data_IF_615355925047
#
_entry.id   IF_615355925047
#
_cell.length_a   1.000
_cell.length_b   1.000
_cell.length_c   1.000
_cell.angle_alpha   90.00
_cell.angle_beta   90.00
_cell.angle_gamma   90.00
#
_symmetry.space_group_name_H-M   'P 1'
#
loop_
_entity.id
_entity.type
_entity.pdbx_description
1 polymer ?
#
# COMPACT_ATOMS: atom_id res chain seq x y z
N UNK A 1 25.69 -24.70 -8.42
CA UNK A 1 25.40 -25.74 -8.76
C UNK A 1 23.64 -25.64 -9.67
N UNK A 2 23.59 -25.93 -10.62
CA UNK A 2 22.24 -26.63 -11.46
C UNK A 2 20.77 -25.48 -11.15
N UNK A 3 20.59 -24.59 -11.06
CA UNK A 3 19.74 -24.40 -12.82
C UNK A 3 18.90 -25.42 -12.81
N UNK A 4 17.76 -24.53 -13.25
CA UNK A 4 16.49 -25.30 -14.22
C UNK A 4 15.31 -26.73 -13.72
N UNK A 5 14.13 -26.41 -13.74
CA UNK A 5 13.38 -27.01 -14.26
C UNK A 5 11.58 -26.37 -14.33
N UNK A 6 11.48 -25.47 -15.55
CA UNK A 6 10.16 -25.26 -15.74
C UNK A 6 9.94 -26.30 -16.99
N UNK A 7 8.84 -27.34 -16.22
CA UNK A 7 8.30 -28.37 -17.03
C UNK A 7 6.57 -28.31 -16.37
N UNK A 8 5.90 -27.82 -17.80
CA UNK A 8 4.32 -28.61 -17.33
C UNK A 8 4.03 -28.47 -18.44
N UNK A 9 4.34 -29.21 -19.20
CA UNK A 9 4.09 -29.76 -20.40
C UNK A 9 2.51 -30.62 -20.23
N UNK A 10 1.06 -30.17 -20.54
CA UNK A 10 -0.03 -30.36 -20.22
C UNK A 10 -0.63 -31.35 -21.35
N UNK A 11 -0.37 -32.26 -22.01
CA UNK A 11 -0.89 -32.35 -23.15
C UNK A 11 -2.29 -32.69 -23.73
N UNK A 12 -2.68 -32.08 -24.68
CA UNK A 12 -4.38 -32.13 -25.16
C UNK A 12 -4.40 -33.59 -25.44
N UNK A 13 -6.01 -33.85 -25.14
CA UNK A 13 -6.57 -34.79 -25.60
C UNK A 13 -8.05 -34.74 -24.34
N UNK A 14 -9.60 -35.00 -25.21
CA UNK A 14 -9.93 -35.53 -26.03
C UNK A 14 -11.21 -34.67 -26.59
N UNK A 15 -11.26 -34.19 -28.10
CA UNK A 15 -12.48 -33.75 -28.47
C UNK A 15 -13.29 -34.73 -28.76
N UNK A 16 -14.12 -34.78 -27.87
CA UNK A 16 -15.52 -35.44 -28.09
C UNK A 16 -16.57 -34.61 -28.90
N UNK A 17 -16.51 -35.33 -30.41
CA UNK A 17 -17.54 -34.94 -31.45
C UNK A 17 -19.06 -35.30 -30.81
N UNK A 18 -19.90 -34.30 -30.42
CA UNK A 18 -21.42 -34.57 -30.50
C UNK A 18 -21.55 -33.35 -30.96
N UNK A 19 -22.07 -33.62 -32.28
CA UNK A 19 -23.24 -32.47 -32.86
C UNK A 19 -24.32 -33.14 -32.83
N UNK A 20 -24.99 -32.38 -32.11
CA UNK A 20 -26.31 -32.53 -31.85
C UNK A 20 -26.98 -31.29 -31.74
N UNK A 21 -27.91 -30.44 -32.14
CA UNK A 21 -29.17 -29.50 -32.24
C UNK A 21 -28.37 -28.17 -32.53
N UNK A 22 -28.47 -27.60 -33.67
CA UNK A 22 -28.39 -26.39 -34.32
C UNK A 22 -29.47 -25.00 -33.21
N UNK A 23 -29.38 -25.15 -31.78
CA UNK A 23 -29.43 -23.83 -30.90
C UNK A 23 -28.11 -22.79 -31.28
N UNK A 24 -28.53 -21.92 -31.88
CA UNK A 24 -27.49 -20.78 -31.57
C UNK A 24 -27.05 -20.16 -30.05
N UNK A 25 -26.50 -21.42 -29.30
CA UNK A 25 -25.68 -20.55 -28.10
C UNK A 25 -24.58 -20.41 -28.22
N UNK A 26 -24.96 -18.63 -28.49
CA UNK A 26 -23.83 -17.93 -28.34
C UNK A 26 -23.21 -17.91 -26.77
N UNK A 27 -22.30 -18.19 -27.13
CA UNK A 27 -21.70 -17.78 -25.17
C UNK A 27 -21.62 -16.36 -25.01
N UNK A 28 -22.46 -16.44 -23.91
CA UNK A 28 -22.81 -14.99 -23.53
C UNK A 28 -21.19 -14.68 -22.90
N UNK A 29 -20.44 -13.79 -23.07
CA UNK A 29 -19.24 -13.27 -22.47
C UNK A 29 -19.74 -12.80 -20.89
N UNK A 30 -18.92 -14.13 -20.07
CA UNK A 30 -18.95 -13.89 -18.89
C UNK A 30 -18.18 -12.53 -18.75
N UNK A 31 -18.75 -11.36 -18.37
CA UNK A 31 -18.09 -10.34 -17.49
C UNK A 31 -17.70 -10.64 -16.18
N UNK A 32 -16.88 -11.07 -15.56
CA UNK A 32 -16.24 -11.42 -14.78
C UNK A 32 -15.91 -9.73 -14.08
N UNK A 33 -16.70 -9.06 -12.98
CA UNK A 33 -16.12 -7.94 -12.54
C UNK A 33 -14.65 -8.00 -12.36
N UNK A 34 -13.88 -7.06 -12.65
CA UNK A 34 -12.80 -6.70 -12.34
C UNK A 34 -11.84 -6.97 -10.62
N UNK A 35 -11.19 -7.81 -10.91
CA UNK A 35 -10.38 -7.65 -9.29
C UNK A 35 -10.48 -6.52 -8.73
N UNK A 36 -10.76 -6.64 -7.16
CA UNK A 36 -10.58 -5.58 -6.28
C UNK A 36 -8.91 -4.63 -6.34
N UNK A 37 -9.17 -3.50 -6.47
CA UNK A 37 -7.47 -3.13 -6.39
C UNK A 37 -6.97 -3.46 -5.23
N UNK A 38 -5.45 -3.93 -5.85
CA UNK A 38 -4.85 -4.71 -4.49
C UNK A 38 -4.45 -3.42 -3.51
N UNK A 39 -4.60 -3.56 -2.20
CA UNK A 39 -4.06 -2.55 -1.15
C UNK A 39 -2.49 -2.41 -1.67
N UNK A 40 -1.79 -1.13 -1.99
CA UNK A 40 -0.39 -0.84 -1.44
C UNK A 40 0.05 -0.40 -1.07
N UNK A 41 0.74 -1.49 0.19
CA UNK A 41 0.86 -1.59 1.59
C UNK A 41 2.05 -0.69 1.20
N UNK A 42 3.12 -0.66 -0.05
CA UNK A 42 3.93 0.51 -0.04
C UNK A 42 3.65 2.09 0.17
N UNK A 43 2.57 2.36 -0.88
CA UNK A 43 2.25 3.66 -0.70
C UNK A 43 1.92 4.37 -0.01
N UNK A 44 1.27 3.43 1.32
CA UNK A 44 0.30 3.41 2.35
C UNK A 44 1.03 3.99 3.35
N UNK A 45 2.73 2.96 3.24
CA UNK A 45 3.69 3.17 4.28
C UNK A 45 4.13 4.42 4.39
N UNK A 46 4.70 4.92 2.43
CA UNK A 46 5.31 6.22 1.89
C UNK A 46 4.26 7.85 2.64
N UNK A 47 3.02 7.18 2.72
CA UNK A 47 2.19 8.30 2.99
C UNK A 47 2.34 8.80 4.31
N UNK A 48 2.42 7.35 5.25
CA UNK A 48 2.80 7.38 6.83
C UNK A 48 4.20 8.43 6.98
N UNK A 49 4.82 7.85 6.16
CA UNK A 49 6.34 8.82 6.60
C UNK A 49 5.92 10.43 6.16
N UNK A 50 4.99 10.30 5.10
CA UNK A 50 4.83 11.92 4.82
C UNK A 50 4.69 12.68 6.02
N UNK A 51 3.09 11.67 6.12
CA UNK A 51 2.15 12.59 7.46
C UNK A 51 3.26 12.52 8.73
N UNK A 52 4.24 11.69 9.14
CA UNK A 52 5.08 11.69 10.50
C UNK A 52 6.25 13.01 10.43
N UNK A 53 6.42 12.80 9.25
CA UNK A 53 7.59 14.05 8.78
C UNK A 53 6.87 15.67 9.33
N UNK A 54 5.85 15.85 8.67
CA UNK A 54 4.85 17.13 8.30
C UNK A 54 4.66 16.99 9.99
N UNK A 55 4.10 16.19 10.71
CA UNK A 55 3.67 16.18 12.26
C UNK A 55 4.71 16.77 13.19
N UNK A 56 6.14 15.81 12.61
CA UNK A 56 7.23 16.24 13.42
C UNK A 56 7.92 18.40 13.25
N UNK A 57 7.56 18.47 12.00
CA UNK A 57 8.05 19.86 11.47
C UNK A 57 7.13 20.73 12.32
N UNK A 58 5.80 20.12 12.78
CA UNK A 58 4.92 20.93 12.91
C UNK A 58 5.33 21.01 14.56
N UNK A 59 5.20 19.74 15.14
CA UNK A 59 5.82 19.67 16.47
C UNK A 59 7.06 20.49 16.67
N UNK A 60 7.65 20.84 16.16
CA UNK A 60 8.68 21.59 16.05
C UNK A 60 8.64 22.71 16.16
N UNK A 61 7.80 23.24 15.23
CA UNK A 61 8.12 24.78 14.75
C UNK A 61 7.03 25.38 15.88
N UNK A 62 5.90 24.69 16.62
CA UNK A 62 4.90 25.08 17.59
C UNK A 62 5.80 25.07 19.18
N UNK A 63 7.60 24.74 19.00
CA UNK A 63 7.59 24.14 20.44
C UNK A 63 7.46 23.36 21.35
N UNK A 64 6.51 22.61 20.87
CA UNK A 64 5.79 21.30 20.91
C UNK A 64 6.72 19.87 21.42
N UNK A 65 6.53 19.29 22.51
CA UNK A 65 7.31 18.29 22.46
C UNK A 65 7.78 17.19 22.08
N UNK A 66 8.31 16.24 21.18
CA UNK A 66 8.37 15.49 20.23
C UNK A 66 7.66 14.30 20.83
N UNK A 67 6.87 13.68 20.17
CA UNK A 67 5.92 12.68 20.34
C UNK A 67 4.76 12.44 19.30
N UNK A 68 5.31 11.70 19.29
CA UNK A 68 4.35 10.87 17.40
C UNK A 68 2.71 10.44 17.63
N UNK A 69 3.03 10.07 18.93
CA UNK A 69 1.86 9.24 19.53
C UNK A 69 0.62 10.28 20.11
N UNK A 70 0.26 11.80 20.33
CA UNK A 70 -0.49 12.82 20.36
C UNK A 70 -1.11 12.95 19.16
N UNK A 71 -0.58 12.55 17.71
CA UNK A 71 -1.48 12.89 16.47
C UNK A 71 -2.37 11.89 16.46
N UNK A 72 -3.23 12.84 16.12
CA UNK A 72 -4.84 12.03 15.85
C UNK A 72 -4.73 11.05 14.64
N UNK A 73 -3.85 11.81 13.50
CA UNK A 73 -3.53 10.83 11.99
C UNK A 73 -2.75 9.60 12.53
N UNK A 74 -1.77 9.69 13.41
CA UNK A 74 -1.36 8.75 14.21
C UNK A 74 -2.27 7.45 15.20
N UNK A 75 -2.73 8.33 15.70
CA UNK A 75 -4.14 7.33 16.45
C UNK A 75 -5.62 6.83 15.69
N UNK A 76 -5.49 7.63 14.58
CA UNK A 76 -7.04 7.13 13.61
C UNK A 76 -6.35 7.12 12.32
N UNK A 77 -5.58 6.33 12.15
CA UNK A 77 -4.92 6.20 10.28
C UNK A 77 -6.20 6.57 9.18
N UNK A 78 -6.04 7.17 8.79
CA UNK A 78 -6.76 7.50 7.20
C UNK A 78 -6.76 6.21 6.25
N UNK A 79 -6.59 5.01 6.95
CA UNK A 79 -6.34 4.00 5.51
C UNK A 79 -7.46 2.60 6.65
N UNK A 80 -7.75 1.53 5.54
CA UNK A 80 -8.58 0.52 5.83
C UNK A 80 -7.60 -0.04 6.96
N UNK A 81 -8.43 -1.21 7.76
CA UNK A 81 -8.01 -1.23 9.04
C UNK A 81 -6.37 -2.54 8.43
N UNK A 82 -6.06 -3.06 7.33
CA UNK A 82 -5.37 -4.36 7.23
C UNK A 82 -4.02 -3.32 7.22
N UNK A 83 -4.06 -2.32 6.83
CA UNK A 83 -3.41 -1.02 6.21
C UNK A 83 -2.87 0.03 7.43
N UNK A 84 -3.51 -0.29 8.23
CA UNK A 84 -3.51 0.81 9.94
C UNK A 84 -1.45 0.30 10.62
N UNK A 85 -1.20 -0.56 10.53
CA UNK A 85 0.41 -0.90 11.10
C UNK A 85 1.33 -0.27 9.97
N UNK A 86 1.26 -0.57 8.63
CA UNK A 86 2.13 0.11 7.91
C UNK A 86 1.92 1.84 7.77
N UNK A 87 0.81 2.03 8.30
CA UNK A 87 0.75 3.46 7.98
C UNK A 87 1.46 4.38 9.19
N UNK A 88 1.28 3.31 10.27
CA UNK A 88 2.19 3.85 11.16
C UNK A 88 3.49 3.92 11.46
N UNK A 89 3.42 2.17 11.05
CA UNK A 89 5.58 2.51 10.88
C UNK A 89 5.68 3.19 9.92
N UNK A 90 5.29 3.79 9.26
CA UNK A 90 5.94 4.88 7.71
C UNK A 90 5.72 6.02 8.78
N UNK A 91 4.91 6.73 9.56
CA UNK A 91 4.56 7.91 10.29
C UNK A 91 5.59 7.54 11.59
N UNK A 92 5.52 6.70 12.14
CA UNK A 92 7.15 6.61 13.14
C UNK A 92 8.26 7.26 12.26
N UNK A 93 8.70 5.90 10.86
CA UNK A 93 9.89 6.53 10.21
C UNK A 93 10.33 8.04 9.79
N UNK A 94 9.21 8.61 9.74
CA UNK A 94 9.00 9.65 9.41
C UNK A 94 9.13 11.12 10.07
N UNK A 95 8.57 10.71 11.19
CA UNK A 95 8.34 11.37 12.43
C UNK A 95 9.90 11.80 13.24
N UNK A 96 10.78 10.18 13.35
CA UNK A 96 12.30 10.14 13.37
C UNK A 96 13.20 10.72 12.60
N UNK A 97 12.97 10.38 11.48
CA UNK A 97 13.28 10.98 10.30
C UNK A 97 13.66 12.76 10.46
N UNK A 98 12.84 13.27 11.26
CA UNK A 98 12.69 14.89 10.90
C UNK A 98 13.91 14.99 11.84
N UNK A 99 13.57 14.75 13.12
CA UNK A 99 14.15 14.83 14.66
C UNK A 99 15.42 14.81 14.17
N UNK A 100 16.18 13.25 13.45
CA UNK A 100 17.32 13.21 13.30
C UNK A 100 17.86 14.02 12.42
N UNK A 101 17.25 14.78 11.69
CA UNK A 101 17.96 16.26 11.13
C UNK A 101 18.19 17.05 11.92
N UNK A 102 17.92 17.60 13.12
CA UNK A 102 17.97 18.50 14.03
C UNK A 102 16.68 19.19 13.38
N UNK A 103 16.52 20.17 14.91
CA UNK A 103 15.28 21.55 14.07
C UNK A 103 15.73 22.52 13.14
N UNK A 104 15.09 22.86 12.61
CA UNK A 104 15.50 24.23 11.80
C UNK A 104 15.97 25.02 12.58
N UNK A 105 17.19 25.85 11.71
CA UNK A 105 17.48 27.48 12.69
C UNK A 105 16.31 27.66 13.41
N UNK A 106 16.61 28.53 14.22
CA UNK A 106 15.32 29.58 14.32
C UNK A 106 15.56 30.45 13.12
N UNK A 107 14.30 30.90 12.55
CA UNK A 107 13.90 32.40 11.58
C UNK A 107 14.89 33.64 11.90
N UNK A 108 15.83 33.90 11.29
CA UNK A 108 15.95 35.31 11.44
C UNK A 108 15.60 36.14 11.90
N UNK A 109 15.96 36.81 13.38
CA UNK A 109 15.18 37.88 14.19
C UNK A 109 14.81 39.11 13.08
N UNK A 110 13.77 39.54 13.24
CA UNK A 110 13.43 41.33 12.78
C UNK A 110 13.79 41.89 13.76
#
# INVERSE_FOLDING_TARGET
>A
MKNTLYASALLAAIGLAGSGLTGCSHPQPVYAPPPPPMLDMQAIHQQGVHDGFEAARHDVAEGRPPRFDHHPRFRNPPVPPPAINDYRNGFRDGYERFLHQGPPPPPPGY
#
